data_IF_755419715946
#
_entry.id   IF_755419715946
#
_cell.length_a   1.000
_cell.length_b   1.000
_cell.length_c   1.000
_cell.angle_alpha   90.00
_cell.angle_beta   90.00
_cell.angle_gamma   90.00
#
_symmetry.space_group_name_H-M   'P 1'
#
loop_
_entity.id
_entity.type
_entity.pdbx_description
1 polymer ?
#
# COMPACT_ATOMS: atom_id res chain seq x y z
N UNK A 1 -18.35 32.23 30.31
CA UNK A 1 -17.31 31.85 29.29
C UNK A 1 -17.45 30.28 29.55
N UNK A 2 -18.41 29.66 28.40
CA UNK A 2 -18.38 27.86 28.06
C UNK A 2 -17.56 27.39 27.78
N UNK A 3 -16.55 26.73 27.58
CA UNK A 3 -15.41 26.12 26.34
C UNK A 3 -16.11 25.22 25.53
N UNK A 4 -16.52 25.17 24.59
CA UNK A 4 -17.49 23.83 24.12
C UNK A 4 -16.33 22.53 23.94
N UNK A 5 -17.38 21.34 24.48
CA UNK A 5 -16.71 20.21 24.58
C UNK A 5 -16.66 19.39 23.27
N UNK A 6 -15.54 19.40 22.26
CA UNK A 6 -15.69 18.45 21.09
C UNK A 6 -15.98 17.09 21.25
N UNK A 7 -17.00 16.45 21.15
CA UNK A 7 -17.15 14.78 20.91
C UNK A 7 -16.48 14.34 19.96
N UNK A 8 -15.65 13.19 20.34
CA UNK A 8 -15.02 12.54 19.97
C UNK A 8 -16.32 11.84 18.92
N UNK A 9 -15.61 11.60 17.57
CA UNK A 9 -15.72 10.89 16.39
C UNK A 9 -15.73 9.51 16.49
N UNK A 10 -16.99 8.68 16.76
CA UNK A 10 -16.70 7.30 16.58
C UNK A 10 -15.83 6.82 15.45
N UNK A 11 -15.13 5.52 15.22
CA UNK A 11 -14.49 5.27 14.89
C UNK A 11 -15.64 4.19 13.67
N UNK A 12 -15.42 4.93 12.00
CA UNK A 12 -16.20 4.15 10.75
C UNK A 12 -15.72 2.49 11.12
N UNK A 13 -17.04 2.00 11.58
CA UNK A 13 -17.12 0.36 11.06
C UNK A 13 -16.89 0.32 9.27
N UNK A 14 -15.80 0.00 8.70
CA UNK A 14 -15.94 -0.32 7.81
C UNK A 14 -17.18 -1.63 7.90
N UNK A 15 -18.17 -1.06 6.84
CA UNK A 15 -18.84 -2.16 6.16
C UNK A 15 -18.07 -2.87 5.30
N UNK A 16 -18.13 -3.94 5.55
CA UNK A 16 -17.58 -5.41 4.85
C UNK A 16 -18.64 -5.44 3.91
N UNK A 17 -18.82 -5.35 1.93
CA UNK A 17 -19.50 -5.36 1.37
C UNK A 17 -19.70 -6.76 0.79
N UNK A 18 -20.87 -7.12 0.94
CA UNK A 18 -21.34 -8.88 0.87
C UNK A 18 -21.19 -9.17 -0.56
N UNK A 19 -20.01 -8.54 -1.23
CA UNK A 19 -19.63 -8.99 -2.79
C UNK A 19 -18.92 -10.25 -2.73
N UNK A 20 -19.45 -11.72 -2.35
CA UNK A 20 -18.20 -12.34 -3.28
C UNK A 20 -18.37 -12.38 -4.40
N UNK A 21 -17.62 -11.46 -5.21
CA UNK A 21 -17.26 -11.31 -6.55
C UNK A 21 -16.49 -12.83 -7.06
N UNK A 22 -17.25 -13.85 -7.58
CA UNK A 22 -17.13 -15.43 -7.96
C UNK A 22 -16.24 -14.66 -9.21
N UNK A 23 -14.79 -15.20 -9.10
CA UNK A 23 -13.46 -15.16 -10.22
C UNK A 23 -14.24 -16.30 -11.29
N UNK A 24 -14.09 -16.03 -12.53
CA UNK A 24 -14.32 -16.72 -13.54
C UNK A 24 -12.97 -18.15 -13.04
N UNK A 25 -13.61 -19.60 -13.33
CA UNK A 25 -12.93 -20.48 -12.63
C UNK A 25 -11.33 -20.38 -13.65
N UNK A 26 -11.41 -19.89 -14.73
CA UNK A 26 -10.33 -20.18 -16.16
C UNK A 26 -9.78 -18.89 -16.26
N UNK A 27 -9.80 -17.90 -15.10
CA UNK A 27 -8.99 -16.81 -14.94
C UNK A 27 -7.61 -17.10 -14.80
N UNK A 28 -7.12 -18.60 -13.77
CA UNK A 28 -5.37 -18.57 -14.74
C UNK A 28 -5.37 -19.37 -15.77
N UNK A 29 -6.04 -19.54 -16.88
CA UNK A 29 -6.00 -20.06 -17.91
C UNK A 29 -5.75 -18.93 -18.94
N UNK A 30 -6.66 -17.95 -18.96
CA UNK A 30 -6.51 -16.55 -19.57
C UNK A 30 -5.31 -15.88 -19.10
N UNK A 31 -5.03 -15.62 -18.13
CA UNK A 31 -3.80 -15.26 -18.16
C UNK A 31 -2.39 -15.43 -18.47
N UNK A 32 -2.96 -17.10 -18.67
CA UNK A 32 -0.97 -17.36 -19.29
C UNK A 32 -1.45 -17.19 -20.99
N UNK A 33 -2.60 -16.97 -21.59
CA UNK A 33 -2.74 -16.46 -23.03
C UNK A 33 -2.90 -15.26 -23.12
N UNK A 34 -2.20 -13.85 -22.40
CA UNK A 34 -2.53 -12.65 -22.64
C UNK A 34 -0.63 -12.46 -22.63
N UNK A 35 -0.51 -11.23 -22.88
CA UNK A 35 0.44 -10.56 -23.68
C UNK A 35 0.94 -10.15 -22.08
N UNK A 36 2.59 -10.30 -21.90
CA UNK A 36 3.27 -9.45 -20.29
C UNK A 36 2.42 -8.35 -20.04
N UNK A 37 2.18 -7.37 -21.14
CA UNK A 37 1.67 -5.84 -20.61
C UNK A 37 0.14 -5.73 -19.47
N UNK A 38 -0.86 -6.72 -21.03
CA UNK A 38 -1.94 -6.78 -20.66
C UNK A 38 -2.15 -7.86 -19.54
N UNK A 39 -1.31 -8.84 -19.06
CA UNK A 39 -1.14 -9.01 -17.69
C UNK A 39 -0.60 -8.29 -16.68
N UNK A 40 -0.03 -7.61 -16.52
CA UNK A 40 0.20 -6.86 -15.56
C UNK A 40 -0.61 -5.95 -15.24
N UNK A 41 -1.71 -5.39 -16.44
CA UNK A 41 -3.14 -4.53 -16.37
C UNK A 41 -4.07 -4.95 -15.46
N UNK A 42 -4.26 -6.09 -16.00
CA UNK A 42 -4.99 -7.20 -15.20
C UNK A 42 -5.02 -7.44 -13.79
N UNK A 43 -3.84 -8.12 -13.59
CA UNK A 43 -3.45 -7.90 -12.02
C UNK A 43 -2.98 -7.14 -11.16
N UNK A 44 -2.70 -5.43 -11.86
CA UNK A 44 -3.67 -4.35 -11.24
C UNK A 44 -5.02 -4.25 -10.84
N UNK A 45 -5.55 -4.54 -11.66
CA UNK A 45 -7.50 -4.15 -11.84
C UNK A 45 -7.76 -5.00 -10.78
N UNK A 46 -7.41 -6.61 -10.59
CA UNK A 46 -7.35 -7.61 -9.74
C UNK A 46 -7.32 -7.00 -8.50
N UNK A 47 -5.89 -6.99 -8.28
CA UNK A 47 -5.47 -6.47 -6.64
C UNK A 47 -6.47 -5.02 -6.07
N UNK A 48 -6.48 -3.77 -7.34
CA UNK A 48 -7.39 -3.13 -6.46
C UNK A 48 -8.94 -3.54 -6.38
N UNK A 49 -9.36 -4.67 -7.00
CA UNK A 49 -10.95 -5.44 -7.03
C UNK A 49 -11.29 -6.20 -5.58
N UNK A 50 -9.95 -7.14 -4.95
CA UNK A 50 -9.90 -8.40 -4.54
C UNK A 50 -9.08 -8.41 -3.24
N UNK A 51 -8.03 -7.22 -3.58
CA UNK A 51 -7.15 -7.12 -2.52
C UNK A 51 -5.64 -8.18 -3.10
N UNK A 52 -4.48 -7.66 -2.45
CA UNK A 52 -2.98 -8.44 -3.13
C UNK A 52 -2.62 -9.48 -1.90
N UNK A 53 -3.40 -10.39 -1.54
CA UNK A 53 -3.32 -10.99 -0.95
C UNK A 53 -3.82 -12.59 -1.54
N UNK A 54 -4.87 -12.39 -2.21
CA UNK A 54 -6.08 -12.99 -3.06
C UNK A 54 -5.68 -12.87 -4.22
N UNK A 55 -4.97 -11.86 -5.17
CA UNK A 55 -4.23 -11.60 -6.27
C UNK A 55 -3.04 -12.69 -6.06
N UNK A 56 -1.83 -13.12 -4.95
CA UNK A 56 -1.14 -13.70 -4.88
C UNK A 56 -1.65 -15.05 -4.76
N UNK A 57 -2.73 -15.20 -4.05
CA UNK A 57 -3.24 -16.92 -4.27
C UNK A 57 -3.49 -17.40 -5.48
N UNK A 58 -3.93 -16.24 -6.46
CA UNK A 58 -4.53 -17.05 -7.62
C UNK A 58 -3.23 -17.20 -8.75
N UNK A 59 -1.70 -17.09 -8.12
CA UNK A 59 -0.70 -16.75 -9.13
C UNK A 59 0.35 -18.21 -8.41
N UNK A 60 -0.06 -18.68 -7.06
CA UNK A 60 1.01 -19.66 -6.98
C UNK A 60 -0.11 -20.86 -7.37
N UNK A 61 0.62 -21.49 -8.67
CA UNK A 61 0.66 -22.62 -8.87
C UNK A 61 1.05 -23.23 -8.04
N UNK A 62 -0.11 -25.07 -7.97
CA UNK A 62 0.68 -26.00 -6.86
C UNK A 62 1.22 -26.86 -7.29
N UNK A 63 2.57 -26.58 -6.07
CA UNK A 63 3.99 -27.29 -6.42
C UNK A 63 3.61 -28.40 -6.87
N UNK A 64 4.48 -28.89 -8.29
CA UNK A 64 4.59 -29.64 -9.38
C UNK A 64 5.43 -30.47 -9.00
N UNK A 65 5.18 -31.57 -7.78
CA UNK A 65 5.74 -32.82 -7.27
C UNK A 65 6.03 -33.37 -8.15
N UNK A 66 7.41 -33.22 -8.97
CA UNK A 66 7.99 -33.91 -9.91
C UNK A 66 9.56 -33.65 -9.74
N UNK A 67 10.57 -34.70 -9.35
CA UNK A 67 12.08 -34.20 -8.91
C UNK A 67 12.60 -34.12 -10.27
N UNK A 68 12.61 -32.76 -10.70
CA UNK A 68 13.40 -32.18 -11.81
C UNK A 68 15.19 -32.62 -11.39
N UNK A 69 15.86 -33.67 -11.69
CA UNK A 69 17.31 -33.87 -10.80
C UNK A 69 17.78 -32.95 -12.05
N UNK A 70 18.14 -31.67 -12.18
CA UNK A 70 19.11 -31.14 -12.50
C UNK A 70 20.50 -30.89 -11.27
N UNK A 71 21.69 -31.54 -11.60
CA UNK A 71 22.92 -31.57 -10.78
C UNK A 71 22.90 -30.53 -9.72
N UNK A 72 21.92 -29.97 -8.96
CA UNK A 72 22.41 -29.16 -7.88
C UNK A 72 21.81 -30.01 -6.52
N UNK A 73 22.89 -29.98 -5.43
CA UNK A 73 22.37 -30.54 -4.06
C UNK A 73 20.54 -29.58 -3.85
N UNK A 74 20.57 -30.81 -2.26
CA UNK A 74 18.77 -29.88 -2.18
C UNK A 74 19.31 -28.46 -1.65
N UNK A 75 18.00 -27.75 -2.30
CA UNK A 75 17.58 -26.76 -1.70
C UNK A 75 16.50 -26.13 -0.80
N UNK A 76 16.19 -25.37 0.01
CA UNK A 76 15.18 -24.54 0.53
C UNK A 76 15.51 -23.27 -0.41
N UNK A 77 13.88 -23.00 -0.27
CA UNK A 77 13.20 -21.80 -0.93
C UNK A 77 12.56 -20.46 0.51
N UNK A 78 12.83 -19.81 1.06
CA UNK A 78 12.53 -19.21 2.08
C UNK A 78 12.37 -17.65 1.58
N UNK A 79 11.13 -17.06 1.94
CA UNK A 79 10.16 -16.27 1.55
C UNK A 79 10.05 -15.22 3.08
N UNK A 80 10.26 -13.81 3.03
CA UNK A 80 9.68 -12.97 4.09
C UNK A 80 8.06 -12.36 3.69
N UNK A 81 7.67 -11.60 4.10
CA UNK A 81 6.94 -10.58 3.95
C UNK A 81 6.88 -9.52 4.58
N UNK A 82 6.89 -8.68 4.27
CA UNK A 82 6.85 -7.21 4.55
C UNK A 82 5.24 -6.37 3.84
N UNK A 83 4.45 -5.67 4.72
CA UNK A 83 3.77 -5.13 5.03
C UNK A 83 3.97 -3.87 5.54
N UNK A 84 2.72 -2.63 4.47
CA UNK A 84 2.23 -1.54 5.21
C UNK A 84 1.30 -1.26 5.40
N UNK A 85 0.84 -0.58 6.12
CA UNK A 85 -0.55 -0.21 6.72
C UNK A 85 -0.43 1.30 6.97
N UNK A 86 -1.13 1.83 5.68
CA UNK A 86 -0.89 3.94 5.70
C UNK A 86 -2.18 4.33 6.74
N UNK A 87 -1.96 5.29 7.31
CA UNK A 87 -2.42 6.09 8.12
C UNK A 87 -3.52 6.76 7.74
N UNK A 88 -3.83 6.96 6.36
CA UNK A 88 -4.21 7.84 5.59
C UNK A 88 -3.91 9.21 5.32
N UNK A 89 -3.29 9.91 5.89
CA UNK A 89 -2.92 11.01 6.48
C UNK A 89 -3.72 11.96 7.47
N UNK A 90 -2.46 13.05 8.04
CA UNK A 90 -3.49 14.11 9.37
C UNK A 90 -3.81 15.55 8.57
N UNK A 91 -4.58 15.85 8.37
CA UNK A 91 -4.42 17.40 7.69
C UNK A 91 -4.46 18.80 8.15
N UNK A 92 -4.10 19.84 8.40
CA UNK A 92 -4.67 21.19 8.80
C UNK A 92 -4.38 22.53 7.56
N UNK A 93 -6.10 22.51 8.75
CA UNK A 93 -5.73 24.35 7.40
C UNK A 93 -5.57 25.36 8.28
N UNK A 94 -4.89 26.14 8.30
CA UNK A 94 -4.36 27.16 8.59
C UNK A 94 -4.80 28.84 7.56
N UNK A 95 -5.99 28.84 7.94
CA UNK A 95 -6.44 30.23 7.51
C UNK A 95 -5.60 31.57 7.26
N UNK A 96 -5.06 32.08 6.60
CA UNK A 96 -4.45 33.65 6.36
C UNK A 96 -5.79 34.68 6.81
N UNK A 97 -6.76 34.45 5.93
CA UNK A 97 -8.26 35.03 5.33
C UNK A 97 -9.24 34.45 4.93
N UNK A 98 -10.32 35.08 5.50
CA UNK A 98 -11.52 34.32 4.97
C UNK A 98 -12.45 35.75 5.19
N UNK A 99 -12.69 36.07 3.82
CA UNK A 99 -14.25 36.65 3.65
C UNK A 99 -15.18 36.37 2.25
N UNK A 100 -16.11 37.18 2.34
CA UNK A 100 -16.93 37.54 1.66
C UNK A 100 -16.12 37.69 0.40
N UNK A 101 -17.11 37.11 -0.94
CA UNK A 101 -16.93 37.71 -1.76
C UNK A 101 -18.28 37.52 -2.76
N UNK A 102 -18.24 38.71 -3.79
CA UNK A 102 -19.02 38.99 -4.77
C UNK A 102 -18.96 38.08 -6.10
N UNK A 103 -17.69 37.49 -6.11
CA UNK A 103 -17.65 36.59 -7.98
C UNK A 103 -18.51 35.28 -7.88
N UNK A 104 -18.77 34.46 -6.94
CA UNK A 104 -19.70 33.73 -7.27
C UNK A 104 -20.85 33.72 -7.67
N UNK A 105 -21.79 33.13 -8.50
CA UNK A 105 -22.75 32.83 -9.58
C UNK A 105 -23.78 31.60 -8.67
N UNK A 106 -25.29 32.67 -8.39
CA UNK A 106 -25.69 31.40 -7.38
C UNK A 106 -25.47 30.49 -6.45
N UNK A 107 -24.77 31.32 -5.22
CA UNK A 107 -24.67 30.41 -3.93
C UNK A 107 -25.81 30.87 -3.23
N UNK A 108 -25.94 29.91 -2.66
CA UNK A 108 -27.66 29.85 -1.59
C UNK A 108 -27.09 31.03 -0.42
N UNK A 109 -28.68 31.54 -0.51
CA UNK A 109 -28.25 32.45 0.76
C UNK A 109 -27.75 32.33 1.97
N UNK A 110 -28.09 31.16 2.54
CA UNK A 110 -27.62 30.47 3.43
C UNK A 110 -25.64 30.40 3.72
N UNK A 111 -25.28 29.71 2.22
CA UNK A 111 -24.21 29.69 1.85
C UNK A 111 -23.42 31.00 1.12
N UNK A 112 -22.91 31.74 1.81
CA UNK A 112 -22.72 32.58 0.35
C UNK A 112 -21.12 32.70 0.22
N UNK A 113 -21.29 33.17 -0.53
CA UNK A 113 -19.87 33.35 -1.59
C UNK A 113 -18.61 33.70 -0.68
N UNK A 114 -17.64 32.94 -0.88
CA UNK A 114 -16.20 32.43 0.24
C UNK A 114 -14.88 33.04 -0.94
N UNK A 115 -14.17 34.13 -0.12
CA UNK A 115 -12.69 34.16 -0.14
C UNK A 115 -11.66 33.52 0.50
N UNK A 116 -11.29 31.95 0.49
CA UNK A 116 -10.64 31.88 1.74
C UNK A 116 -8.85 31.31 1.15
N UNK A 117 -7.75 32.02 1.61
CA UNK A 117 -6.75 31.79 1.58
C UNK A 117 -5.78 31.72 2.79
N UNK A 118 -4.93 30.40 2.92
CA UNK A 118 -4.24 29.96 3.45
C UNK A 118 -3.54 28.89 3.28
N UNK A 119 -2.94 27.93 4.19
CA UNK A 119 -2.14 26.76 4.26
C UNK A 119 -2.60 25.68 4.51
N UNK A 120 -2.74 24.79 3.70
CA UNK A 120 -3.59 23.28 3.77
C UNK A 120 -2.01 22.33 4.08
N UNK A 121 -1.91 21.09 5.55
CA UNK A 121 -0.94 20.69 5.29
C UNK A 121 -1.20 19.10 5.68
N UNK A 122 -0.77 18.59 5.15
CA UNK A 122 -1.30 16.83 5.31
C UNK A 122 0.25 16.55 5.76
N UNK A 123 0.29 15.41 6.53
CA UNK A 123 1.09 14.38 7.12
C UNK A 123 0.93 13.16 6.92
N UNK A 124 1.78 12.09 6.36
CA UNK A 124 1.51 11.25 5.99
C UNK A 124 2.35 9.76 6.89
N UNK A 125 2.00 8.76 7.35
CA UNK A 125 2.74 7.96 7.78
C UNK A 125 2.34 6.35 7.06
N UNK A 126 3.47 5.70 6.95
CA UNK A 126 3.17 4.12 6.96
C UNK A 126 4.19 3.34 8.29
N UNK A 127 3.38 2.21 8.83
CA UNK A 127 3.10 1.64 10.19
C UNK A 127 4.20 0.31 8.82
N UNK A 128 5.32 -0.13 9.21
CA UNK A 128 5.73 -1.15 8.21
C UNK A 128 5.82 -2.25 8.88
N UNK A 129 5.44 -3.39 8.39
CA UNK A 129 6.15 -5.15 9.91
C UNK A 129 6.65 -5.35 8.54
N UNK A 130 7.86 -6.34 9.11
CA UNK A 130 8.59 -7.24 8.31
C UNK A 130 8.45 -8.67 9.13
N UNK A 131 8.11 -9.43 8.22
CA UNK A 131 7.93 -10.43 9.18
C UNK A 131 9.04 -11.67 8.55
N UNK A 132 9.68 -12.52 9.36
CA UNK A 132 10.86 -13.14 8.76
C UNK A 132 10.72 -15.10 9.03
N UNK A 133 10.37 -15.28 7.93
CA UNK A 133 10.22 -17.54 8.11
C UNK A 133 11.70 -17.62 9.36
N UNK A 134 10.85 -18.56 9.29
CA UNK A 134 11.48 -19.72 10.72
C UNK A 134 12.57 -20.39 10.05
N UNK A 135 13.82 -21.08 10.56
CA UNK A 135 15.01 -21.96 10.02
C UNK A 135 13.69 -23.10 9.95
N UNK A 136 13.81 -23.93 9.06
CA UNK A 136 13.21 -25.09 8.85
C UNK A 136 13.64 -25.90 9.65
N UNK A 137 12.74 -27.17 10.39
CA UNK A 137 13.29 -28.05 11.40
C UNK A 137 14.08 -29.58 10.47
N UNK A 138 14.61 -30.36 11.27
CA UNK A 138 15.58 -31.49 10.70
C UNK A 138 16.20 -31.25 9.63
N UNK A 139 17.02 -29.86 9.74
CA UNK A 139 18.41 -29.80 9.02
C UNK A 139 19.40 -30.22 10.04
N UNK A 140 20.54 -30.18 9.66
CA UNK A 140 22.21 -30.54 10.13
C UNK A 140 22.52 -29.17 10.60
N UNK A 141 23.48 -29.16 11.04
CA UNK A 141 23.83 -27.80 12.08
C UNK A 141 24.72 -27.46 11.18
N UNK A 142 25.36 -27.74 9.91
CA UNK A 142 25.93 -27.04 8.92
C UNK A 142 24.56 -26.34 7.57
N UNK A 143 23.54 -27.03 7.74
CA UNK A 143 22.69 -26.48 6.57
C UNK A 143 22.17 -25.51 7.58
N UNK A 144 21.37 -25.63 8.93
CA UNK A 144 21.06 -24.42 9.65
C UNK A 144 21.85 -23.17 9.62
N UNK A 145 23.09 -23.64 9.55
CA UNK A 145 24.37 -22.10 9.53
C UNK A 145 24.03 -21.91 8.36
N UNK A 146 24.13 -22.46 6.92
CA UNK A 146 23.67 -21.48 5.69
C UNK A 146 22.59 -21.17 5.67
N UNK A 147 20.93 -21.55 5.88
CA UNK A 147 20.07 -21.04 6.19
C UNK A 147 19.75 -19.67 6.93
N UNK A 148 21.05 -19.22 8.06
CA UNK A 148 20.61 -18.34 9.06
C UNK A 148 21.65 -17.27 8.49
N UNK A 149 22.74 -17.76 7.86
CA UNK A 149 23.47 -16.84 7.16
C UNK A 149 22.75 -15.87 5.54
N UNK A 150 21.83 -16.63 5.08
CA UNK A 150 21.01 -16.19 3.65
C UNK A 150 20.21 -15.58 4.72
N UNK A 151 19.17 -15.65 5.33
CA UNK A 151 18.45 -14.90 6.51
C UNK A 151 18.76 -13.49 6.81
N UNK A 152 20.14 -13.77 7.55
CA UNK A 152 20.43 -12.17 7.49
C UNK A 152 21.20 -11.60 6.55
N UNK A 153 21.92 -12.05 5.84
CA UNK A 153 22.87 -11.43 4.38
C UNK A 153 21.93 -11.29 3.18
N UNK A 154 21.00 -11.66 2.94
CA UNK A 154 20.61 -12.24 1.76
C UNK A 154 18.48 -11.68 2.15
N UNK A 155 17.98 -12.74 2.87
CA UNK A 155 16.73 -12.37 2.56
C UNK A 155 16.46 -10.92 3.61
N UNK A 156 16.99 -10.83 4.63
CA UNK A 156 16.94 -9.49 5.32
C UNK A 156 17.28 -8.39 4.91
N UNK A 157 17.48 -8.01 4.12
CA UNK A 157 18.63 -6.74 3.57
C UNK A 157 17.20 -6.80 2.30
N UNK A 158 16.74 -7.66 1.44
CA UNK A 158 15.83 -7.75 0.80
C UNK A 158 14.21 -6.92 1.55
N UNK A 159 14.03 -7.77 2.24
CA UNK A 159 12.34 -7.26 3.44
C UNK A 159 12.88 -6.09 3.85
N UNK A 160 13.75 -5.53 4.37
CA UNK A 160 14.49 -3.84 4.60
C UNK A 160 14.51 -2.99 3.22
N UNK A 161 14.70 -3.51 2.67
CA UNK A 161 14.46 -2.41 0.74
C UNK A 161 13.18 -2.44 0.63
N UNK A 162 11.66 -3.49 0.59
CA UNK A 162 10.67 -3.09 0.59
C UNK A 162 10.56 -2.61 1.69
N UNK A 163 10.79 -2.71 3.15
CA UNK A 163 10.05 -0.93 4.07
C UNK A 163 10.37 -0.17 4.01
N UNK A 164 11.94 -0.06 3.46
CA UNK A 164 12.18 1.43 2.79
C UNK A 164 11.44 2.10 1.76
N UNK A 165 11.09 1.43 0.94
CA UNK A 165 10.31 2.04 -0.36
C UNK A 165 8.64 1.73 0.08
N UNK A 166 8.24 0.94 1.23
CA UNK A 166 6.88 1.71 1.75
C UNK A 166 7.08 3.18 2.45
N UNK A 167 8.21 3.51 2.93
CA UNK A 167 7.98 4.66 3.81
C UNK A 167 8.49 5.87 2.83
N UNK A 168 8.17 4.97 1.86
CA UNK A 168 8.59 6.45 0.82
C UNK A 168 7.32 7.38 0.65
N UNK A 169 5.85 6.69 1.15
CA UNK A 169 4.48 6.81 1.62
C UNK A 169 4.79 8.44 2.52
N UNK A 170 5.71 8.48 3.67
CA UNK A 170 5.92 8.76 4.60
C UNK A 170 6.05 10.58 4.44
N UNK A 171 5.79 11.62 5.33
CA UNK A 171 6.35 12.72 4.76
C UNK A 171 4.70 13.96 4.99
N UNK A 172 5.52 15.07 4.92
CA UNK A 172 4.21 16.61 5.10
C UNK A 172 4.49 17.07 4.09
N UNK A 173 3.71 17.85 3.42
CA UNK A 173 3.30 18.52 2.03
C UNK A 173 2.54 19.17 2.65
N UNK A 174 2.34 20.68 1.77
CA UNK A 174 2.40 22.11 2.29
C UNK A 174 1.64 22.67 1.18
N UNK A 175 0.57 22.98 0.96
CA UNK A 175 -0.21 23.73 -0.52
C UNK A 175 -0.90 25.06 -0.03
N UNK A 176 -0.37 26.25 -0.68
CA UNK A 176 -1.31 26.78 -0.51
C UNK A 176 -2.19 26.90 -0.93
N UNK A 177 -3.54 27.53 -0.38
CA UNK A 177 -4.91 27.70 -0.63
C UNK A 177 -5.02 29.21 -1.49
N UNK A 178 -5.99 29.21 -2.39
CA UNK A 178 -6.67 30.33 -2.82
C UNK A 178 -8.09 29.75 -3.45
N UNK A 179 -8.95 30.17 -2.35
CA UNK A 179 -10.26 29.33 -2.59
C UNK A 179 -11.10 30.31 -3.08
N UNK A 180 -11.96 30.05 -4.04
CA UNK A 180 -13.51 30.72 -4.00
C UNK A 180 -14.85 30.31 -4.22
N UNK A 181 -15.34 29.74 -3.50
CA UNK A 181 -16.34 29.20 -3.64
C UNK A 181 -17.62 29.30 -2.78
N UNK A 182 -19.29 28.74 -2.47
CA UNK A 182 -20.01 28.82 -2.09
C UNK A 182 -20.07 28.14 -0.76
N UNK A 183 -19.43 29.12 0.92
CA UNK A 183 -19.68 28.57 1.96
C UNK A 183 -18.51 27.76 2.48
N UNK A 184 -18.41 27.17 3.40
CA UNK A 184 -17.13 26.63 4.07
C UNK A 184 -17.33 25.08 3.80
N UNK A 185 -18.24 24.55 3.12
CA UNK A 185 -18.53 23.03 2.61
C UNK A 185 -18.10 22.72 1.50
N UNK A 186 -18.15 23.92 0.67
CA UNK A 186 -17.39 23.81 -0.63
C UNK A 186 -15.92 23.92 -0.42
N UNK A 187 -15.12 24.95 0.29
CA UNK A 187 -13.85 24.95 1.09
C UNK A 187 -13.43 23.46 1.72
N UNK A 188 -14.27 22.99 2.65
CA UNK A 188 -14.07 21.32 3.21
C UNK A 188 -13.70 20.45 2.12
N UNK A 189 -14.33 20.73 0.78
CA UNK A 189 -14.74 19.71 -0.20
C UNK A 189 -13.21 19.66 -0.76
N UNK A 190 -13.00 21.16 -1.27
CA UNK A 190 -11.75 20.97 -2.16
C UNK A 190 -10.54 20.62 -0.70
N UNK A 191 -10.68 20.70 0.29
CA UNK A 191 -9.35 20.24 0.89
C UNK A 191 -9.39 18.96 1.34
N UNK A 192 -9.76 18.24 1.33
CA UNK A 192 -10.46 16.60 1.19
C UNK A 192 -10.28 15.93 -0.11
N UNK A 193 -10.58 16.87 -1.25
CA UNK A 193 -10.27 16.27 -2.48
C UNK A 193 -8.63 16.37 -3.08
N UNK A 194 -7.63 17.89 -2.07
CA UNK A 194 -6.59 17.67 -2.21
C UNK A 194 -5.51 16.35 -1.17
N UNK A 195 -6.38 16.21 -0.28
CA UNK A 195 -6.19 15.09 0.77
C UNK A 195 -6.02 13.97 -0.02
N UNK A 196 -7.70 13.42 -0.27
CA UNK A 196 -7.63 12.46 -0.77
C UNK A 196 -6.54 11.69 -2.33
N UNK A 197 -6.43 12.89 -3.04
CA UNK A 197 -5.74 12.28 -4.29
C UNK A 197 -3.71 12.29 -4.22
N UNK A 198 -3.58 13.25 -2.66
CA UNK A 198 -2.20 13.15 -2.48
C UNK A 198 -1.75 12.04 -1.91
N UNK A 199 -3.03 11.33 -1.08
CA UNK A 199 -3.01 10.22 0.07
C UNK A 199 -2.61 8.82 -0.86
N UNK A 200 -3.72 9.03 -2.01
CA UNK A 200 -4.15 7.87 -2.85
C UNK A 200 -2.37 7.95 -4.04
N UNK A 201 -2.07 8.75 -4.38
CA UNK A 201 -0.72 8.78 -5.24
C UNK A 201 0.30 8.33 -4.25
N UNK A 202 0.79 8.98 -2.95
CA UNK A 202 1.68 8.96 -2.38
C UNK A 202 1.94 7.14 -2.26
N UNK A 203 0.70 6.03 -1.72
CA UNK A 203 0.20 4.92 -1.64
C UNK A 203 0.08 4.00 -2.58
N UNK A 204 0.04 4.03 -4.00
CA UNK A 204 -0.14 3.80 -5.41
C UNK A 204 1.92 3.59 -5.36
N UNK A 205 2.41 5.18 -5.43
CA UNK A 205 3.98 5.11 -5.91
C UNK A 205 5.05 4.54 -4.59
N UNK A 206 4.34 4.17 -3.67
CA UNK A 206 5.09 3.17 -2.99
C UNK A 206 5.03 2.09 -2.35
N UNK A 207 3.67 1.42 -3.16
CA UNK A 207 3.44 0.20 -3.41
C UNK A 207 4.12 -0.38 -4.51
N UNK A 208 3.92 0.53 -6.07
CA UNK A 208 4.49 0.49 -7.17
C UNK A 208 6.32 0.03 -7.19
N UNK A 209 6.76 0.93 -5.84
CA UNK A 209 8.26 0.62 -6.01
C UNK A 209 8.86 -0.09 -4.94
N UNK A 210 7.63 -0.74 -4.54
CA UNK A 210 8.02 -2.23 -3.34
C UNK A 210 7.76 -3.30 -4.14
N UNK A 211 6.86 -3.27 -4.82
CA UNK A 211 6.76 -4.30 -6.11
C UNK A 211 7.86 -4.27 -7.34
N UNK A 212 8.10 -2.88 -7.45
CA UNK A 212 9.63 -3.30 -8.46
C UNK A 212 10.89 -3.85 -7.90
N UNK A 213 11.31 -4.27 -6.14
CA UNK A 213 12.17 -5.69 -6.80
C UNK A 213 11.91 -6.88 -6.22
N UNK A 214 10.20 -7.44 -6.35
CA UNK A 214 10.01 -8.49 -7.10
C UNK A 214 10.01 -8.80 -8.80
N UNK A 215 10.01 -10.53 -8.73
CA UNK A 215 10.52 -11.29 -7.63
C UNK A 215 11.70 -11.73 -7.23
N UNK A 216 11.45 -11.88 -5.86
CA UNK A 216 12.54 -12.45 -5.33
C UNK A 216 13.18 -13.86 -5.16
N UNK A 217 13.46 -14.72 -6.17
CA UNK A 217 14.17 -16.02 -6.71
C UNK A 217 15.28 -16.33 -6.04
N UNK A 218 15.25 -16.75 -4.66
CA UNK A 218 16.69 -17.18 -4.39
C UNK A 218 17.03 -18.53 -3.83
N UNK A 219 17.10 -19.63 -3.97
CA UNK A 219 17.24 -20.88 -3.03
C UNK A 219 18.34 -20.82 -2.57
N UNK A 220 18.27 -21.78 -1.11
CA UNK A 220 19.45 -22.02 -0.79
C UNK A 220 19.88 -23.07 -0.77
N UNK A 221 21.33 -23.13 -0.93
CA UNK A 221 21.67 -24.03 -1.55
C UNK A 221 22.47 -25.08 -0.04
N UNK A 222 21.77 -26.37 -0.05
CA UNK A 222 22.27 -27.04 1.71
C UNK A 222 23.12 -27.98 1.42
N UNK A 223 23.66 -27.95 0.25
CA UNK A 223 25.27 -28.81 0.28
C UNK A 223 26.35 -28.47 1.25
N UNK A 224 26.70 -29.32 1.90
CA UNK A 224 27.79 -29.31 3.23
C UNK A 224 28.54 -30.81 2.38
N UNK A 225 30.03 -30.23 2.37
CA UNK A 225 30.28 -30.96 2.24
C UNK A 225 31.22 -31.36 3.68
N UNK A 226 30.93 -32.15 4.07
CA UNK A 226 31.83 -32.67 6.04
C UNK A 226 32.82 -33.55 5.96
#
# INVERSE_FOLDING_TARGET
MQTPTVRSASPHRSRALPWTVALPPDLPALLRKTTPATRARLMLDLQHTVGNAAARELLTEPPRSGPTVHGGGPTVSLHGDTTADYDGGVSKWTPKSMKRAKTCTECPDDDPCLHAVGTFTVTYNANVTITMPDVPDGLTACQERRVRAFLRDVLGPHEREHARRFRTYNGTTTHPINFTGCGTSALQEHLQEIHDNEGAKRHSDADALSAAIDPFNKPVGLDCDD
#
